data_IF_024536036399
#
_entry.id   IF_024536036399
#
_cell.length_a   1.000
_cell.length_b   1.000
_cell.length_c   1.000
_cell.angle_alpha   90.00
_cell.angle_beta   90.00
_cell.angle_gamma   90.00
#
_symmetry.space_group_name_H-M   'P 1'
#
loop_
_entity.id
_entity.type
_entity.pdbx_description
1 polymer ?
#
# COMPACT_ATOMS: atom_id res chain seq x y z
N UNK A 1 17.29 -17.67 14.76
CA UNK A 1 18.19 -17.44 13.22
C UNK A 1 19.61 -16.76 13.42
N UNK A 2 20.40 -17.74 13.05
CA UNK A 2 21.98 -17.51 13.21
C UNK A 2 22.43 -16.58 13.02
N UNK A 3 23.68 -16.28 13.76
CA UNK A 3 24.34 -15.01 12.86
C UNK A 3 25.21 -15.35 11.89
N UNK A 4 25.79 -16.44 11.08
CA UNK A 4 25.57 -16.57 9.79
C UNK A 4 24.84 -16.21 8.91
N UNK A 5 23.57 -16.55 9.12
CA UNK A 5 22.15 -16.29 8.44
C UNK A 5 21.66 -15.02 7.84
N UNK A 6 21.95 -14.19 9.34
CA UNK A 6 22.00 -12.63 9.53
C UNK A 6 23.48 -11.82 8.84
N UNK A 7 24.30 -12.50 8.69
CA UNK A 7 25.28 -11.87 7.62
C UNK A 7 25.43 -12.12 5.96
N UNK A 8 25.06 -13.60 6.13
CA UNK A 8 24.55 -13.35 4.39
C UNK A 8 23.24 -12.59 4.04
N UNK A 9 22.40 -12.30 5.24
CA UNK A 9 21.25 -11.63 4.46
C UNK A 9 21.87 -10.03 4.60
N UNK A 10 22.58 -9.70 5.40
CA UNK A 10 23.21 -7.75 5.29
C UNK A 10 24.15 -8.09 3.68
N UNK A 11 24.63 -9.29 3.31
CA UNK A 11 25.59 -9.02 2.71
C UNK A 11 24.58 -9.33 0.82
N UNK A 12 23.59 -9.80 1.08
CA UNK A 12 22.64 -9.93 0.05
C UNK A 12 21.44 -8.40 0.02
N UNK A 13 21.63 -8.05 0.98
CA UNK A 13 20.57 -6.72 1.03
C UNK A 13 21.89 -5.71 -0.10
N UNK A 14 22.99 -5.54 0.69
CA UNK A 14 24.39 -4.66 0.28
C UNK A 14 24.06 -4.72 -1.42
N UNK A 15 23.93 -6.27 -1.64
CA UNK A 15 24.52 -6.47 -3.38
C UNK A 15 23.22 -5.92 -3.96
N UNK A 16 21.91 -6.01 -3.40
CA UNK A 16 20.70 -5.42 -3.75
C UNK A 16 20.62 -3.93 -4.14
N UNK A 17 20.86 -3.26 -2.98
CA UNK A 17 20.94 -2.17 -2.75
C UNK A 17 22.19 -1.59 -4.20
N UNK A 18 23.68 -1.89 -4.79
CA UNK A 18 24.03 -1.47 -5.21
C UNK A 18 23.35 -1.58 -6.74
N UNK A 19 23.13 -3.02 -7.23
CA UNK A 19 22.21 -3.29 -8.39
C UNK A 19 21.62 -2.01 -8.96
N UNK A 20 20.27 -1.95 -7.32
CA UNK A 20 19.25 -1.47 -7.49
C UNK A 20 19.81 0.36 -7.85
N UNK A 21 20.74 0.64 -7.67
CA UNK A 21 21.43 1.96 -8.26
C UNK A 21 21.69 2.08 -9.63
N UNK A 22 21.67 0.88 -10.57
CA UNK A 22 22.05 1.44 -11.62
C UNK A 22 20.63 1.11 -12.56
N UNK A 23 20.75 2.56 -13.53
CA UNK A 23 19.17 2.79 -14.26
C UNK A 23 18.61 1.50 -14.99
N UNK A 24 19.79 0.70 -15.79
CA UNK A 24 19.31 -0.62 -16.04
C UNK A 24 18.19 -1.84 -15.57
N UNK A 25 19.49 -1.65 -14.12
CA UNK A 25 18.81 -2.97 -13.46
C UNK A 25 17.43 -2.60 -12.79
N UNK A 26 17.09 -1.11 -12.65
CA UNK A 26 15.93 -0.51 -12.17
C UNK A 26 14.81 -1.09 -13.57
N UNK A 27 15.47 -0.65 -14.76
CA UNK A 27 14.22 -1.40 -15.72
C UNK A 27 14.03 -2.83 -16.10
N UNK A 28 15.08 -3.22 -15.90
CA UNK A 28 14.84 -4.92 -16.19
C UNK A 28 14.14 -5.05 -14.48
N UNK A 29 13.75 -4.38 -13.56
CA UNK A 29 12.87 -4.92 -12.50
C UNK A 29 11.35 -4.40 -12.75
N UNK A 30 11.48 -3.35 -13.47
CA UNK A 30 10.40 -2.75 -13.99
C UNK A 30 9.72 -3.56 -14.81
N UNK A 31 10.25 -3.87 -16.19
CA UNK A 31 9.85 -4.97 -16.62
C UNK A 31 9.43 -6.28 -16.25
N UNK A 32 9.87 -6.90 -15.30
CA UNK A 32 9.75 -8.22 -14.09
C UNK A 32 8.71 -7.88 -13.67
N UNK A 33 8.54 -6.57 -12.93
CA UNK A 33 7.20 -6.56 -12.10
C UNK A 33 5.70 -6.48 -12.96
N UNK A 34 6.01 -5.59 -14.03
CA UNK A 34 4.77 -5.99 -15.51
C UNK A 34 4.69 -7.47 -16.04
N UNK A 35 5.59 -7.93 -16.24
CA UNK A 35 5.85 -9.41 -16.52
C UNK A 35 4.67 -10.30 -15.11
N UNK A 36 5.11 -10.01 -14.54
CA UNK A 36 4.66 -10.66 -13.33
C UNK A 36 2.88 -10.31 -12.84
N UNK A 37 2.76 -9.35 -12.83
CA UNK A 37 1.48 -8.56 -12.57
C UNK A 37 0.48 -9.33 -14.21
N UNK A 38 1.18 -9.19 -15.24
CA UNK A 38 0.66 -9.61 -16.64
C UNK A 38 0.18 -11.26 -16.04
N UNK A 39 0.83 -12.06 -15.13
CA UNK A 39 0.63 -13.29 -15.55
C UNK A 39 -0.50 -13.98 -14.31
N UNK A 40 -0.72 -12.60 -14.08
CA UNK A 40 -2.47 -12.77 -13.25
C UNK A 40 -3.60 -12.14 -13.82
N UNK A 41 -3.68 -12.16 -15.23
CA UNK A 41 -4.80 -11.66 -16.09
C UNK A 41 -5.75 -13.08 -16.39
N UNK A 42 -6.83 -12.97 -15.84
CA UNK A 42 -7.84 -13.89 -15.80
C UNK A 42 -8.02 -14.12 -13.80
N UNK A 43 -7.50 -14.15 -13.11
CA UNK A 43 -7.55 -13.90 -11.50
C UNK A 43 -8.87 -13.48 -11.23
N UNK A 44 -9.54 -14.19 -10.52
CA UNK A 44 -11.27 -13.74 -9.93
C UNK A 44 -10.68 -12.60 -9.11
N UNK A 45 -12.01 -11.77 -9.06
CA UNK A 45 -11.78 -11.02 -8.09
C UNK A 45 -12.81 -10.73 -6.93
N UNK A 46 -11.92 -11.26 -5.61
CA UNK A 46 -12.55 -11.58 -4.42
C UNK A 46 -13.39 -12.54 -4.44
N UNK A 47 -13.11 -13.63 -3.61
CA UNK A 47 -14.25 -15.26 -3.77
C UNK A 47 -15.51 -14.57 -3.50
N UNK A 48 -15.79 -13.46 -2.30
CA UNK A 48 -17.14 -12.95 -1.71
C UNK A 48 -18.20 -13.03 -3.17
N UNK A 49 -17.76 -12.49 -4.42
CA UNK A 49 -18.79 -12.04 -5.48
C UNK A 49 -18.88 -12.82 -6.47
N UNK A 50 -18.33 -14.28 -6.11
CA UNK A 50 -18.39 -15.56 -6.84
C UNK A 50 -19.74 -16.41 -6.16
N UNK A 51 -20.81 -17.02 -7.17
CA UNK A 51 -21.60 -17.54 -6.77
C UNK A 51 -21.04 -19.19 -6.18
N UNK A 52 -21.40 -19.69 -5.35
CA UNK A 52 -21.18 -20.94 -5.42
C UNK A 52 -21.27 -21.98 -6.42
N UNK A 53 -20.01 -22.99 -7.13
CA UNK A 53 -20.01 -24.12 -8.14
C UNK A 53 -19.88 -23.20 -9.08
N UNK A 54 -19.55 -21.91 -9.48
CA UNK A 54 -19.01 -21.35 -10.68
C UNK A 54 -17.43 -21.53 -10.42
N UNK A 55 -16.74 -21.76 -11.64
CA UNK A 55 -15.20 -22.00 -12.29
C UNK A 55 -14.57 -21.02 -11.45
N UNK A 56 -14.77 -19.86 -11.35
CA UNK A 56 -14.16 -18.85 -10.47
C UNK A 56 -14.77 -18.96 -9.08
N UNK A 57 -15.16 -19.19 -8.74
CA UNK A 57 -15.62 -19.76 -6.87
C UNK A 57 -14.69 -20.67 -6.58
N UNK A 58 -14.49 -21.58 -7.50
CA UNK A 58 -13.47 -22.41 -7.18
C UNK A 58 -11.86 -22.20 -7.51
N UNK A 59 -11.67 -21.00 -8.01
CA UNK A 59 -10.24 -20.41 -8.13
C UNK A 59 -9.41 -20.57 -6.86
N UNK A 60 -8.31 -20.88 -6.57
CA UNK A 60 -7.35 -21.25 -6.13
C UNK A 60 -6.65 -19.41 -5.23
N UNK A 61 -6.98 -18.87 -6.32
CA UNK A 61 -6.07 -17.38 -5.76
C UNK A 61 -7.29 -15.95 -6.24
N UNK A 62 -7.62 -15.41 -5.73
CA UNK A 62 -8.70 -14.26 -5.75
C UNK A 62 -7.99 -13.06 -5.54
N UNK A 63 -7.84 -11.55 -6.59
CA UNK A 63 -7.50 -10.30 -6.61
C UNK A 63 -8.03 -9.27 -6.58
N UNK A 64 -8.22 -8.48 -5.85
CA UNK A 64 -8.69 -7.23 -5.71
C UNK A 64 -7.57 -6.02 -6.18
N UNK A 65 -8.01 -4.66 -6.37
CA UNK A 65 -7.17 -4.15 -6.97
C UNK A 65 -5.95 -3.74 -5.84
N UNK A 66 -5.75 -3.63 -4.97
CA UNK A 66 -4.60 -3.11 -4.33
C UNK A 66 -4.11 -4.66 -4.17
N UNK A 67 -4.99 -5.99 -3.55
CA UNK A 67 -3.97 -7.03 -4.13
C UNK A 67 -3.22 -7.90 -4.93
N UNK A 68 -3.45 -7.48 -6.53
CA UNK A 68 -3.02 -7.68 -7.60
C UNK A 68 -1.50 -7.14 -7.31
N UNK A 69 -1.52 -5.59 -7.25
CA UNK A 69 -0.36 -4.98 -7.21
C UNK A 69 0.27 -5.99 -5.86
N UNK A 70 0.16 -5.83 -4.67
CA UNK A 70 0.98 -6.75 -3.40
C UNK A 70 1.30 -7.56 -3.61
N UNK A 71 0.53 -8.76 -4.94
CA UNK A 71 1.06 -9.87 -4.81
C UNK A 71 2.14 -9.59 -6.19
N UNK A 72 1.82 -9.49 -6.79
CA UNK A 72 3.13 -8.58 -8.09
C UNK A 72 4.18 -8.85 -7.37
N UNK A 73 4.37 -7.70 -6.73
CA UNK A 73 5.49 -7.17 -5.94
C UNK A 73 6.32 -8.44 -4.59
N UNK A 74 5.38 -8.90 -4.14
CA UNK A 74 5.38 -10.79 -3.10
C UNK A 74 6.21 -11.86 -3.63
N UNK A 75 6.07 -11.62 -5.26
CA UNK A 75 6.77 -12.62 -5.79
C UNK A 75 8.37 -12.34 -6.33
N UNK A 76 7.99 -10.98 -6.64
CA UNK A 76 9.72 -9.79 -6.38
C UNK A 76 10.39 -9.62 -5.34
N UNK A 77 9.59 -10.06 -3.94
CA UNK A 77 10.52 -9.76 -2.58
C UNK A 77 11.89 -9.69 -2.82
N UNK A 78 12.26 -11.02 -3.31
CA UNK A 78 13.49 -10.73 -3.38
C UNK A 78 14.47 -9.52 -4.22
N UNK A 79 13.61 -9.57 -5.62
CA UNK A 79 14.43 -8.69 -6.51
C UNK A 79 14.11 -7.30 -6.08
N UNK A 80 13.20 -7.04 -5.54
CA UNK A 80 12.86 -5.54 -5.35
C UNK A 80 13.52 -5.42 -3.58
N UNK A 81 14.34 -6.40 -3.06
CA UNK A 81 15.07 -6.18 -1.94
C UNK A 81 13.79 -5.50 -0.11
N UNK A 82 12.81 -5.41 -0.35
CA UNK A 82 11.63 -5.28 0.63
C UNK A 82 10.46 -5.63 0.50
N UNK A 83 9.93 -6.40 1.65
CA UNK A 83 8.49 -6.95 1.79
C UNK A 83 7.71 -5.85 1.90
N UNK A 84 6.53 -5.75 1.25
CA UNK A 84 5.55 -5.10 1.30
C UNK A 84 3.84 -5.42 2.01
N UNK A 85 3.73 -4.60 3.14
CA UNK A 85 2.90 -4.69 3.80
C UNK A 85 1.27 -5.18 3.32
N UNK A 86 0.14 -5.80 4.46
CA UNK A 86 -0.74 -5.72 3.93
C UNK A 86 -1.75 -4.86 3.74
N UNK A 87 -1.53 -3.76 3.61
CA UNK A 87 -2.22 -2.57 3.84
C UNK A 87 -3.57 -2.41 2.48
N UNK A 88 -4.38 -1.46 2.29
CA UNK A 88 -4.91 -1.10 1.09
C UNK A 88 -4.12 -0.50 0.41
N UNK A 89 -4.87 -0.10 -1.31
CA UNK A 89 -4.74 0.78 -1.91
C UNK A 89 -3.86 2.48 -1.49
N UNK A 90 -4.64 2.77 -0.52
CA UNK A 90 -4.04 3.74 0.31
C UNK A 90 -2.96 4.05 0.86
N UNK A 91 -2.42 2.51 1.64
CA UNK A 91 -1.36 2.04 1.64
C UNK A 91 -0.32 2.39 0.86
N UNK A 92 -0.50 1.66 -0.17
CA UNK A 92 0.17 1.68 -1.29
C UNK A 92 0.81 3.11 -1.87
N UNK A 93 -0.24 3.70 -2.00
CA UNK A 93 -0.38 5.43 -2.13
C UNK A 93 0.67 6.02 -1.37
N UNK A 94 0.85 5.90 0.12
CA UNK A 94 1.67 6.29 0.53
C UNK A 94 3.13 5.95 0.90
N UNK A 95 2.98 4.62 0.17
CA UNK A 95 4.90 3.91 -0.06
C UNK A 95 5.43 4.71 -1.22
N UNK A 96 4.78 5.49 -2.15
CA UNK A 96 5.02 6.24 -3.61
C UNK A 96 4.86 7.40 -3.52
N UNK A 97 5.94 8.17 -2.89
CA UNK A 97 6.47 9.49 -2.52
C UNK A 97 6.19 10.53 -3.65
N UNK A 98 6.56 9.85 -5.06
CA UNK A 98 6.90 10.91 -6.16
C UNK A 98 5.48 11.01 -7.34
N UNK A 99 4.69 11.79 -7.05
CA UNK A 99 3.56 12.25 -8.07
C UNK A 99 4.04 12.84 -9.43
N UNK A 100 3.69 11.75 -10.17
CA UNK A 100 3.37 12.71 -11.58
C UNK A 100 2.46 13.51 -11.79
N UNK A 101 2.51 14.97 -12.52
CA UNK A 101 1.33 15.81 -13.02
C UNK A 101 1.10 15.50 -13.86
N UNK A 102 0.68 14.26 -15.06
CA UNK A 102 -0.01 13.97 -16.03
C UNK A 102 0.32 12.27 -16.33
N UNK A 103 -0.32 11.91 -16.98
CA UNK A 103 -0.05 10.40 -17.90
C UNK A 103 1.20 10.35 -18.49
N UNK A 104 1.14 11.34 -19.69
CA UNK A 104 2.04 11.65 -20.61
C UNK A 104 3.50 11.25 -19.74
N UNK A 105 3.87 11.44 -18.15
CA UNK A 105 5.39 10.74 -17.12
C UNK A 105 5.33 9.54 -17.07
N UNK A 106 3.81 8.77 -17.43
CA UNK A 106 3.69 7.34 -16.37
C UNK A 106 4.90 7.00 -17.41
N UNK A 107 5.50 5.77 -17.06
CA UNK A 107 6.47 4.96 -17.63
C UNK A 107 5.77 3.57 -17.70
N UNK A 108 5.19 2.75 -18.14
CA UNK A 108 5.49 1.33 -18.07
C UNK A 108 5.30 0.78 -16.28
N UNK A 109 4.71 0.36 -15.83
CA UNK A 109 4.48 -0.21 -14.22
C UNK A 109 4.42 1.02 -13.35
N UNK A 110 4.42 2.09 -13.58
CA UNK A 110 3.83 3.07 -12.86
C UNK A 110 2.61 3.00 -12.51
N UNK A 111 2.21 3.00 -11.48
CA UNK A 111 0.33 3.21 -10.76
C UNK A 111 -0.43 4.45 -11.28
N UNK A 112 -1.55 4.09 -11.35
CA UNK A 112 -2.90 5.28 -11.34
C UNK A 112 -3.67 4.99 -10.69
N UNK A 113 -3.52 5.49 -9.42
CA UNK A 113 -4.63 5.78 -8.20
C UNK A 113 -5.88 6.29 -8.30
N UNK A 114 -7.16 6.08 -7.91
CA UNK A 114 -8.03 6.91 -7.91
C UNK A 114 -8.51 7.12 -6.79
N UNK A 115 -9.24 8.43 -6.42
CA UNK A 115 -9.66 9.23 -5.36
C UNK A 115 -11.23 9.17 -5.78
N UNK A 116 -11.99 8.70 -4.73
CA UNK A 116 -13.31 8.98 -4.93
C UNK A 116 -14.18 9.05 -3.90
N UNK A 117 -15.39 9.20 -4.24
CA UNK A 117 -16.40 9.14 -2.89
C UNK A 117 -17.45 8.20 -3.45
N UNK A 118 -17.80 6.91 -1.95
CA UNK A 118 -18.71 5.72 -2.61
C UNK A 118 -19.74 6.52 -2.28
N UNK A 119 -21.00 5.90 -3.52
CA UNK A 119 -22.31 6.38 -3.54
C UNK A 119 -23.20 6.12 -2.20
N UNK A 120 -22.32 4.64 -1.79
CA UNK A 120 -23.15 4.35 -0.10
C UNK A 120 -22.33 4.75 0.60
N UNK A 121 -22.80 6.19 1.48
CA UNK A 121 -23.37 6.52 2.58
C UNK A 121 -22.14 6.17 3.49
N UNK A 122 -22.65 4.61 4.18
CA UNK A 122 -22.80 4.06 5.27
C UNK A 122 -21.27 3.85 4.57
N UNK A 123 -20.38 3.36 4.00
CA UNK A 123 -19.30 3.05 3.92
C UNK A 123 -17.93 3.78 3.98
N UNK A 124 -17.73 3.29 5.40
CA UNK A 124 -16.01 4.72 5.27
C UNK A 124 -15.66 4.47 4.31
N UNK A 125 -15.02 5.86 4.45
CA UNK A 125 -14.24 6.76 3.92
C UNK A 125 -12.67 6.19 3.85
N UNK A 126 -12.15 5.76 3.06
CA UNK A 126 -10.86 5.39 2.79
C UNK A 126 -9.47 6.70 3.04
N UNK A 127 -8.10 6.16 3.95
CA UNK A 127 -7.04 7.53 3.99
C UNK A 127 -7.07 8.11 2.19
N UNK A 128 -7.00 9.40 2.13
CA UNK A 128 -6.80 9.95 0.78
C UNK A 128 -7.76 9.74 -0.22
N UNK A 129 -9.33 9.47 0.64
CA UNK A 129 -9.91 8.77 -0.20
C UNK A 129 -9.60 8.19 -1.52
N UNK A 130 -8.74 7.22 -1.30
CA UNK A 130 -8.30 6.46 -2.71
C UNK A 130 -8.71 5.10 -2.63
N UNK A 131 -9.68 5.07 -3.68
CA UNK A 131 -10.96 4.23 -3.95
C UNK A 131 -9.79 2.39 -4.78
N UNK A 132 -9.42 2.73 -5.63
CA UNK A 132 -9.07 1.95 -6.43
C UNK A 132 -7.43 2.85 -6.75
N UNK A 133 -6.76 1.03 -7.71
CA UNK A 133 -5.40 1.19 -8.39
C UNK A 133 -5.06 0.67 -9.69
N UNK A 134 -4.71 0.66 -10.80
CA UNK A 134 -4.10 0.60 -11.82
C UNK A 134 -2.76 0.39 -11.84
N UNK A 135 -2.43 -0.82 -12.75
CA UNK A 135 -1.07 -0.38 -13.42
C UNK A 135 -0.63 -0.16 -15.22
N UNK A 136 0.00 0.82 -15.39
CA UNK A 136 0.30 1.83 -16.51
C UNK A 136 0.62 0.66 -17.30
N UNK A 137 0.41 0.44 -18.13
CA UNK A 137 1.07 -0.50 -19.36
C UNK A 137 2.16 0.53 -20.32
N UNK A 138 2.17 1.53 -20.50
CA UNK A 138 3.00 2.49 -21.35
C UNK A 138 2.64 2.17 -22.42
N UNK A 139 1.37 1.90 -22.95
CA UNK A 139 0.69 2.41 -24.01
C UNK A 139 -0.78 2.92 -24.24
N UNK A 140 -0.47 3.72 -25.01
CA UNK A 140 -1.95 4.87 -25.08
C UNK A 140 -2.24 5.39 -23.90
N UNK A 141 -3.48 4.68 -23.69
CA UNK A 141 -4.04 4.55 -21.96
C UNK A 141 -4.29 3.27 -21.29
N UNK A 142 -3.72 2.27 -21.95
CA UNK A 142 -3.89 0.93 -21.04
C UNK A 142 -3.76 0.72 -20.28
N UNK A 143 -4.21 -0.19 -19.17
CA UNK A 143 -4.18 -0.42 -17.70
C UNK A 143 -3.99 -1.64 -17.49
N UNK A 144 -3.65 -2.35 -16.52
CA UNK A 144 -3.86 -3.48 -15.97
C UNK A 144 -4.26 -2.99 -14.75
N UNK A 145 -6.02 -4.06 -14.45
CA UNK A 145 -6.30 -3.98 -12.97
C UNK A 145 -7.38 -5.31 -12.49
N UNK A 146 -7.77 -5.06 -11.32
CA UNK A 146 -8.81 -5.64 -10.44
C UNK A 146 -10.25 -4.91 -10.82
N UNK A 147 -11.19 -4.40 -11.65
CA UNK A 147 -11.90 -3.51 -11.77
C UNK A 147 -13.46 -3.09 -11.06
N UNK A 148 -13.65 -4.63 -10.58
CA UNK A 148 -15.05 -4.80 -9.99
C UNK A 148 -15.51 -5.69 -9.88
N UNK A 149 -16.74 -5.85 -8.86
CA UNK A 149 -17.06 -7.30 -8.13
C UNK A 149 -17.54 -8.39 -9.00
N UNK A 150 -16.30 -9.26 -9.18
CA UNK A 150 -17.41 -10.42 -9.90
C UNK A 150 -16.42 -10.23 -11.53
N UNK A 151 -15.59 -9.49 -11.63
CA UNK A 151 -14.77 -9.14 -12.50
C UNK A 151 -13.71 -10.11 -12.42
N UNK A 152 -12.84 -10.00 -13.34
CA UNK A 152 -11.45 -10.75 -13.32
C UNK A 152 -10.26 -9.79 -13.63
N UNK A 153 -8.88 -9.99 -13.33
CA UNK A 153 -7.65 -8.98 -13.68
C UNK A 153 -8.03 -8.83 -15.24
N UNK A 154 -7.43 -7.68 -15.97
CA UNK A 154 -7.94 -7.52 -17.40
C UNK A 154 -7.00 -6.58 -17.59
N UNK A 155 -6.59 -6.53 -19.21
CA UNK A 155 -5.98 -4.91 -19.42
C UNK A 155 -7.51 -4.67 -20.27
N UNK A 156 -7.27 -3.35 -19.78
CA UNK A 156 -8.22 -2.32 -20.11
C UNK A 156 -7.87 -1.44 -21.01
N UNK A 157 -8.58 -0.79 -21.74
CA UNK A 157 -8.67 0.19 -23.36
C UNK A 157 -7.89 1.63 -22.46
N UNK A 158 -8.64 2.04 -21.35
CA UNK A 158 -8.31 2.86 -20.95
C UNK A 158 -8.53 2.63 -19.32
N UNK A 159 -7.70 3.38 -18.26
CA UNK A 159 -7.90 3.66 -16.91
C UNK A 159 -8.59 4.39 -16.46
N UNK A 160 -9.13 5.17 -17.31
CA UNK A 160 -10.20 6.09 -17.15
C UNK A 160 -11.74 5.40 -17.08
N UNK A 161 -12.68 4.97 -16.72
CA UNK A 161 -14.18 4.44 -16.23
C UNK A 161 -14.82 4.92 -15.47
N UNK A 162 -15.85 4.64 -15.72
CA UNK A 162 -17.16 5.31 -14.57
C UNK A 162 -17.36 3.53 -14.04
N UNK A 163 -17.28 4.49 -12.09
CA UNK A 163 -17.24 3.11 -11.12
C UNK A 163 -19.01 2.58 -11.04
N UNK A 164 -19.44 1.48 -10.81
CA UNK A 164 -21.51 1.78 -10.23
C UNK A 164 -21.18 1.70 -8.83
N UNK A 165 -19.57 2.21 -8.06
CA UNK A 165 -19.83 1.94 -6.45
C UNK A 165 -19.19 3.59 -6.04
N UNK A 166 -18.61 4.08 -6.76
CA UNK A 166 -18.31 5.51 -6.50
C UNK A 166 -17.80 6.60 -7.56
N UNK A 167 -18.05 8.13 -7.14
CA UNK A 167 -18.20 8.83 -8.14
C UNK A 167 -16.90 10.29 -7.67
N UNK A 168 -17.28 11.10 -8.45
CA UNK A 168 -16.12 12.40 -7.86
C UNK A 168 -14.54 11.34 -8.22
N UNK A 169 -14.62 10.86 -9.07
CA UNK A 169 -13.29 10.13 -9.48
C UNK A 169 -11.73 11.48 -10.05
N UNK A 170 -10.82 11.15 -9.13
CA UNK A 170 -9.83 11.95 -9.73
C UNK A 170 -8.91 10.88 -10.04
N UNK A 171 -7.65 11.32 -10.48
CA UNK A 171 -6.45 10.20 -10.70
C UNK A 171 -5.47 11.12 -10.53
N UNK A 172 -4.38 9.68 -9.79
CA UNK A 172 -3.56 10.02 -9.37
C UNK A 172 -2.29 9.00 -9.83
N UNK A 173 -0.78 10.30 -10.34
CA UNK A 173 0.16 9.36 -11.00
C UNK A 173 0.89 8.96 -10.54
N UNK A 174 1.37 7.98 -10.17
CA UNK A 174 2.55 7.21 -9.02
C UNK A 174 3.43 6.60 -9.63
N UNK A 175 5.01 6.99 -9.39
CA UNK A 175 6.04 6.28 -10.61
C UNK A 175 6.44 5.43 -9.20
N UNK A 176 6.74 3.90 -9.41
CA UNK A 176 7.46 3.34 -8.74
C UNK A 176 8.76 2.99 -8.86
N UNK A 177 9.33 4.25 -8.86
CA UNK A 177 10.76 4.63 -8.87
C UNK A 177 11.35 4.21 -7.45
N UNK A 178 10.52 4.47 -6.32
CA UNK A 178 11.04 4.74 -4.97
C UNK A 178 11.32 3.10 -4.68
N UNK A 179 10.31 2.58 -5.44
CA UNK A 179 9.75 0.79 -5.12
C UNK A 179 11.18 0.22 -6.29
N UNK A 180 11.75 0.39 -6.67
CA UNK A 180 12.58 -0.22 -7.69
C UNK A 180 13.90 0.48 -7.36
N UNK A 181 14.02 1.09 -6.08
CA UNK A 181 15.36 1.64 -5.52
C UNK A 181 15.32 0.52 -4.19
N UNK A 182 14.14 -0.09 -4.05
CA UNK A 182 14.30 -1.19 -2.90
C UNK A 182 13.59 -0.42 -1.76
N UNK A 183 13.19 0.80 -2.02
CA UNK A 183 12.65 1.40 -0.62
C UNK A 183 10.73 1.29 -0.68
N UNK A 184 10.82 0.81 0.35
CA UNK A 184 9.21 0.52 0.74
C UNK A 184 9.17 1.16 2.19
N UNK A 185 8.57 2.41 2.39
CA UNK A 185 8.78 3.06 3.73
C UNK A 185 7.14 3.96 3.49
N UNK A 186 6.36 3.91 4.41
CA UNK A 186 5.41 5.33 4.57
C UNK A 186 6.06 6.00 4.97
N UNK A 187 5.32 6.62 3.90
CA UNK A 187 5.66 8.63 4.63
C UNK A 187 4.85 8.24 5.98
N UNK A 188 5.02 8.21 7.19
CA UNK A 188 5.22 9.30 8.27
C UNK A 188 5.59 10.28 7.94
N UNK A 189 4.20 11.46 8.31
CA UNK A 189 4.46 12.72 9.13
C UNK A 189 6.38 13.04 9.20
N UNK A 190 7.01 12.91 8.58
CA UNK A 190 8.42 13.53 8.89
C UNK A 190 8.19 15.00 8.93
N UNK A 191 7.55 15.67 9.84
CA UNK A 191 7.74 17.27 10.30
C UNK A 191 9.37 17.31 9.80
N UNK A 192 8.84 18.38 8.35
CA UNK A 192 10.17 18.97 7.83
C UNK A 192 11.06 19.61 9.24
N UNK A 193 12.26 19.14 9.90
CA UNK A 193 12.93 19.51 10.51
C UNK A 193 13.21 20.88 9.36
N UNK A 194 12.73 22.22 9.46
CA UNK A 194 12.75 23.52 9.20
C UNK A 194 14.77 23.40 8.99
N UNK A 195 14.86 23.74 7.18
CA UNK A 195 16.25 23.91 7.17
C UNK A 195 16.11 25.17 7.25
N UNK A 196 17.03 25.70 8.12
CA UNK A 196 17.19 26.96 8.31
C UNK A 196 17.88 27.48 6.65
N UNK A 197 16.67 28.86 6.79
CA UNK A 197 17.23 29.29 5.03
C UNK A 197 18.60 30.43 5.37
N UNK A 198 19.77 30.42 4.80
CA UNK A 198 20.83 30.88 5.13
C UNK A 198 21.18 31.15 3.95
N UNK A 199 21.07 32.75 4.34
CA UNK A 199 20.99 33.64 2.99
C UNK A 199 22.36 33.62 2.09
N UNK A 200 21.62 33.58 1.17
CA UNK A 200 23.06 34.52 -0.47
C UNK A 200 23.03 35.56 0.11
N UNK A 201 24.47 35.71 0.41
CA UNK A 201 25.14 36.80 0.53
C UNK A 201 26.88 36.58 0.43
N UNK A 202 27.66 37.08 -0.52
CA UNK A 202 29.05 37.24 -0.47
C UNK A 202 29.80 36.59 -1.10
N UNK A 203 30.18 36.73 -1.79
CA UNK A 203 31.60 36.28 -2.57
C UNK A 203 32.88 36.00 -1.20
N UNK A 204 33.71 35.16 -1.49
CA UNK A 204 35.15 35.29 -1.22
C UNK A 204 35.58 33.93 -0.92
N UNK A 205 36.83 33.45 -1.80
CA UNK A 205 37.47 31.73 -2.04
C UNK A 205 38.26 31.98 -0.85
N UNK A 206 38.81 31.29 0.11
CA UNK A 206 39.64 30.29 0.39
C UNK A 206 39.70 29.45 1.60
N UNK A 207 41.32 28.76 1.57
CA UNK A 207 41.68 28.19 2.86
C UNK A 207 41.54 26.42 3.11
N UNK A 208 41.66 25.48 3.18
CA UNK A 208 41.53 24.29 3.33
C UNK A 208 42.24 24.54 5.09
N UNK A 209 41.47 23.95 5.52
CA UNK A 209 42.27 24.11 6.80
C UNK A 209 41.75 22.43 7.72
N UNK A 210 42.81 21.27 7.50
CA UNK A 210 42.71 20.27 8.48
C UNK A 210 43.08 20.62 10.13
N UNK A 211 42.10 19.78 10.69
CA UNK A 211 42.57 19.85 12.20
C UNK A 211 42.06 18.41 12.84
N UNK A 212 43.09 17.72 13.27
CA UNK A 212 42.69 16.33 13.94
C UNK A 212 42.31 16.86 15.46
N UNK A 213 41.63 15.79 15.40
CA UNK A 213 41.01 15.58 16.82
C UNK A 213 41.97 14.81 17.86
N UNK A 214 41.93 15.47 18.90
CA UNK A 214 42.03 14.82 20.05
C UNK A 214 41.35 15.19 21.30
N UNK A 215 40.89 13.93 21.64
CA UNK A 215 40.50 14.29 23.21
C UNK A 215 42.00 13.90 23.73
N UNK A 216 41.72 14.48 25.67
CA UNK A 216 40.53 14.02 26.52
C UNK A 216 40.28 14.93 27.58
N UNK A 217 39.22 14.82 28.54
CA UNK A 217 39.38 14.82 29.90
C UNK A 217 37.92 14.56 30.62
N UNK A 218 37.73 13.59 31.20
CA UNK A 218 37.01 13.40 32.10
C UNK A 218 36.81 14.42 33.14
N UNK A 219 35.59 14.99 32.77
CA UNK A 219 34.91 15.85 34.29
C UNK A 219 33.53 15.61 34.77
N UNK A 220 33.58 15.61 36.12
CA UNK A 220 32.93 15.33 36.92
C UNK A 220 30.98 15.52 37.19
N UNK A 221 29.97 14.79 36.96
CA UNK A 221 29.09 15.48 37.57
C UNK A 221 28.51 16.15 38.63
N UNK A 222 28.01 16.71 38.91
CA UNK A 222 27.11 17.51 40.08
C UNK A 222 25.69 16.68 40.23
N UNK A 223 25.47 16.11 41.10
CA UNK A 223 24.39 15.28 41.72
C UNK A 223 22.95 16.61 42.60
N UNK A 224 21.64 16.72 41.06
CA UNK A 224 20.69 17.43 42.25
C UNK A 224 19.74 16.54 42.18
N UNK A 225 19.12 16.32 43.37
CA UNK A 225 18.06 15.55 43.80
C UNK A 225 16.21 16.06 43.38
N UNK A 226 15.79 15.74 42.35
CA UNK A 226 14.16 16.23 42.07
C UNK A 226 13.51 15.73 40.86
N UNK A 227 13.26 14.48 40.44
CA UNK A 227 11.97 14.11 39.81
C UNK A 227 12.03 12.89 39.74
N UNK A 228 11.11 12.45 41.04
CA UNK A 228 10.58 11.40 41.11
C UNK A 228 8.76 11.21 40.63
N UNK A 229 8.58 11.75 39.71
CA UNK A 229 7.08 10.84 39.58
C UNK A 229 6.51 12.00 38.26
N UNK A 230 6.43 10.96 37.08
CA UNK A 230 5.66 10.86 35.79
C UNK A 230 5.62 9.07 35.58
N UNK A 231 6.39 8.67 36.19
CA UNK A 231 5.61 7.01 35.36
C UNK A 231 4.59 6.11 36.05
N UNK A 232 3.10 6.24 35.53
CA UNK A 232 2.28 6.21 36.56
C UNK A 232 1.19 6.01 36.27
N UNK A 233 0.78 6.49 34.67
CA UNK A 233 -0.83 6.60 33.99
C UNK A 233 -0.22 6.72 32.89
N UNK A 234 0.06 5.24 32.11
CA UNK A 234 -0.28 4.54 30.88
C UNK A 234 -0.34 3.14 30.44
N UNK A 235 -1.14 2.48 31.94
CA UNK A 235 -1.56 1.14 32.33
C UNK A 235 -3.00 1.13 32.28
N UNK A 236 -3.58 1.90 32.01
CA UNK A 236 -5.25 1.82 32.65
C UNK A 236 -6.47 1.80 31.06
N UNK A 237 -5.99 2.04 30.00
CA UNK A 237 -6.99 1.75 28.87
C UNK A 237 -6.84 1.01 27.79
N UNK A 238 -6.71 -0.66 28.16
CA UNK A 238 -6.68 -1.68 27.53
C UNK A 238 -7.97 -2.82 27.82
N UNK A 239 -8.50 -2.44 29.14
CA UNK A 239 -9.65 -3.46 29.69
C UNK A 239 -11.13 -3.58 29.35
N UNK A 240 -11.01 -1.88 29.01
CA UNK A 240 -12.64 -1.21 28.37
C UNK A 240 -13.39 -1.66 27.41
N UNK A 241 -12.39 -1.92 26.64
CA UNK A 241 -13.00 -2.87 25.05
C UNK A 241 -13.22 -4.19 25.36
N UNK A 242 -13.50 -4.58 25.97
CA UNK A 242 -12.98 -6.36 26.00
C UNK A 242 -14.52 -6.85 26.91
N UNK A 243 -15.61 -5.79 27.26
CA UNK A 243 -16.29 -6.16 27.84
C UNK A 243 -17.96 -6.01 27.31
N UNK A 244 -18.18 -5.35 26.40
CA UNK A 244 -18.72 -4.60 25.41
C UNK A 244 -19.29 -5.56 24.41
N UNK A 245 -18.43 -6.90 24.36
CA UNK A 245 -19.01 -7.60 22.94
C UNK A 245 -19.34 -9.37 23.14
N UNK A 246 -20.41 -9.22 24.79
CA UNK A 246 -20.64 -10.58 24.87
C UNK A 246 -22.70 -10.41 25.51
N UNK A 247 -23.02 -9.37 25.27
CA UNK A 247 -24.79 -8.92 25.29
C UNK A 247 -24.88 -8.34 24.07
N UNK A 248 -25.61 -9.62 22.98
CA UNK A 248 -26.36 -9.46 22.17
C UNK A 248 -26.28 -10.56 21.06
N UNK A 249 -26.70 -11.85 21.87
CA UNK A 249 -27.11 -13.04 20.96
C UNK A 249 -27.86 -13.57 21.80
N UNK A 250 -29.06 -13.29 22.05
CA UNK A 250 -30.79 -13.76 22.42
C UNK A 250 -31.50 -12.68 22.67
N UNK A 251 -32.41 -13.06 21.16
CA UNK A 251 -33.51 -13.54 21.24
C UNK A 251 -33.88 -14.20 19.69
N UNK A 252 -34.80 -14.88 20.12
CA UNK A 252 -34.86 -16.26 19.03
C UNK A 252 -36.80 -16.64 18.70
N UNK A 253 -37.25 -16.46 17.54
CA UNK A 253 -38.93 -17.02 17.50
C UNK A 253 -39.68 -16.12 17.05
N UNK A 254 -40.75 -16.47 16.07
CA UNK A 254 -40.91 -18.07 15.69
C UNK A 254 -41.22 -17.80 14.33
N UNK A 255 -41.38 -19.04 13.45
CA UNK A 255 -41.63 -19.28 12.37
C UNK A 255 -43.20 -19.68 12.65
N UNK A 256 -43.98 -19.50 11.72
CA UNK A 256 -45.52 -20.34 11.22
C UNK A 256 -46.20 -19.31 10.24
N UNK A 257 -47.23 -20.09 9.14
CA UNK A 257 -46.78 -21.11 8.59
C UNK A 257 -47.11 -21.02 6.75
N UNK A 258 -47.28 -21.87 5.69
CA UNK A 258 -47.70 -22.24 4.45
C UNK A 258 -48.83 -22.07 4.42
N UNK A 259 -49.56 -21.64 3.89
CA UNK A 259 -51.28 -21.74 3.54
C UNK A 259 -51.30 -22.30 1.93
N UNK A 260 -51.62 -23.41 1.95
CA UNK A 260 -52.23 -23.95 0.56
C UNK A 260 -53.72 -23.25 0.18
N UNK A 261 -54.03 -23.10 -1.02
CA UNK A 261 -55.42 -23.09 -1.35
C UNK A 261 -55.30 -23.38 -2.69
N UNK A 262 -55.98 -24.08 -3.39
CA UNK A 262 -56.15 -24.95 -4.66
C UNK A 262 -57.68 -24.66 -4.77
N UNK A 263 -58.54 -24.40 -6.23
CA UNK A 263 -59.33 -24.99 -6.90
C UNK A 263 -59.23 -24.08 -8.15
N UNK A 264 -59.66 -25.01 -9.16
CA UNK A 264 -60.01 -25.96 -10.03
C UNK A 264 -61.34 -24.98 -10.31
N UNK A 265 -61.57 -25.05 -11.91
CA UNK A 265 -62.40 -24.61 -12.81
C UNK A 265 -62.06 -23.74 -13.99
N UNK A 266 -61.63 -24.60 -15.16
CA UNK A 266 -62.99 -24.76 -16.40
C UNK A 266 -63.10 -23.72 -16.90
N UNK A 267 -62.97 -24.41 -19.06
CA UNK A 267 -63.43 -23.82 -19.56
C UNK A 267 -62.04 -22.88 -20.24
#
# INVERSE_FOLDING_TARGET
MGKEELQRFAGRKVLIQRRLQQPEAQWQLRMKFLKQAKSYIGVPYAKKYHQPGTPESKSLLFLDCCGLIRRAVRDLTEDFGFYIGSGNQAYQYDTLPITLPSEEHLKPGDLVFISGTYFDTQRARQPHDIVHVEIWLGEEKRSLGARWKGGKVQVFDSFKFVSKTYGSMEYHFKSIETWLQGICIRKAFTILATVPKQQLLGDQPLLIAQRTFSEPARGKLPSDPGCSELWGQAACMRDACRASAKQKSSSKAPSQPACKTGMRGSL
#
